data_IF_352556063342
#
_entry.id   IF_352556063342
#
_cell.length_a   1.000
_cell.length_b   1.000
_cell.length_c   1.000
_cell.angle_alpha   90.00
_cell.angle_beta   90.00
_cell.angle_gamma   90.00
#
_symmetry.space_group_name_H-M   'P 1'
#
loop_
_entity.id
_entity.type
_entity.pdbx_description
1 polymer ?
#
# COMPACT_ATOMS: atom_id res chain seq x y z
N UNK A 1 22.43 13.75 17.64
CA UNK A 1 20.84 13.02 17.79
C UNK A 1 20.23 13.67 16.96
N UNK A 2 19.87 14.81 15.96
CA UNK A 2 19.09 15.31 14.95
C UNK A 2 19.08 14.64 13.73
N UNK A 3 19.92 14.08 13.13
CA UNK A 3 20.72 12.93 12.27
C UNK A 3 19.93 11.41 12.19
N UNK A 4 19.99 10.96 13.80
CA UNK A 4 19.59 9.59 14.11
C UNK A 4 18.24 9.59 13.82
N UNK A 5 17.18 11.08 14.72
CA UNK A 5 16.14 10.91 14.53
C UNK A 5 15.23 11.13 13.19
N UNK A 6 15.79 12.28 12.94
CA UNK A 6 15.73 12.50 10.88
C UNK A 6 15.54 11.18 10.46
N UNK A 7 16.68 9.91 10.50
CA UNK A 7 16.82 9.04 9.74
C UNK A 7 15.54 7.80 9.99
N UNK A 8 15.77 7.99 11.39
CA UNK A 8 14.64 6.80 12.40
C UNK A 8 13.05 6.82 11.74
N UNK A 9 12.44 8.70 11.89
CA UNK A 9 11.28 8.99 11.68
C UNK A 9 10.68 9.21 10.17
N UNK A 10 12.19 10.13 9.44
CA UNK A 10 12.00 10.63 8.45
C UNK A 10 12.71 9.62 6.84
N UNK A 11 12.71 8.20 7.07
CA UNK A 11 13.52 7.26 6.27
C UNK A 11 13.25 6.12 6.06
N UNK A 12 13.99 5.90 7.36
CA UNK A 12 14.04 3.79 7.28
C UNK A 12 12.85 2.85 7.65
N UNK A 13 12.03 3.45 8.40
CA UNK A 13 11.06 2.65 9.14
C UNK A 13 9.49 3.26 8.50
N UNK A 14 8.78 1.96 8.15
CA UNK A 14 7.70 2.33 8.36
C UNK A 14 6.77 2.49 9.35
N UNK A 15 5.16 3.72 8.89
CA UNK A 15 4.52 3.08 10.28
C UNK A 15 3.54 2.31 10.20
N UNK A 16 3.28 2.20 11.39
CA UNK A 16 2.35 0.80 11.57
C UNK A 16 0.90 0.72 11.12
N UNK A 17 0.44 2.09 10.72
CA UNK A 17 -1.06 2.71 10.51
C UNK A 17 -1.30 2.20 8.99
N UNK A 18 -0.29 2.79 8.41
CA UNK A 18 -0.10 3.04 6.55
C UNK A 18 0.79 1.71 5.79
N UNK A 19 1.84 1.43 7.05
CA UNK A 19 2.97 0.68 6.80
C UNK A 19 4.11 1.26 5.26
N UNK A 20 4.01 2.74 5.63
CA UNK A 20 4.54 3.11 4.22
C UNK A 20 5.64 4.13 5.13
N UNK A 21 6.73 4.11 4.27
CA UNK A 21 7.89 4.98 4.36
C UNK A 21 7.30 6.44 3.80
N UNK A 22 8.26 7.63 4.36
CA UNK A 22 7.96 8.93 3.55
C UNK A 22 7.97 8.90 2.16
N UNK A 23 8.82 8.29 1.77
CA UNK A 23 9.24 8.27 0.22
C UNK A 23 8.07 7.58 -0.37
N UNK A 24 7.29 6.10 -0.06
CA UNK A 24 6.87 5.53 -0.59
C UNK A 24 5.00 6.87 -0.88
N UNK A 25 4.88 7.30 0.90
CA UNK A 25 3.99 8.17 0.65
C UNK A 25 3.77 8.84 -0.21
N UNK A 26 4.95 10.00 0.16
CA UNK A 26 4.96 11.55 -1.31
C UNK A 26 5.25 10.39 -2.91
N UNK A 27 5.82 9.45 -2.92
CA UNK A 27 5.40 9.09 -4.64
C UNK A 27 3.76 8.46 -4.81
N UNK A 28 3.10 7.76 -3.78
CA UNK A 28 1.93 7.68 -4.25
C UNK A 28 0.88 8.74 -4.51
N UNK A 29 0.99 9.76 -3.25
CA UNK A 29 -0.03 11.26 -3.26
C UNK A 29 0.63 12.35 -4.55
N UNK A 30 1.82 11.98 -4.90
CA UNK A 30 2.13 13.09 -5.81
C UNK A 30 1.63 12.48 -6.92
N UNK A 31 1.35 11.05 -7.00
CA UNK A 31 0.65 10.30 -8.65
C UNK A 31 -0.19 10.21 -8.63
N UNK A 32 -1.23 10.75 -7.09
CA UNK A 32 -2.65 11.20 -7.00
C UNK A 32 -2.91 12.29 -7.40
N UNK A 33 -2.16 13.55 -6.96
CA UNK A 33 -2.33 15.01 -6.96
C UNK A 33 -1.81 15.00 -8.81
N UNK A 34 -0.98 14.56 -9.92
CA UNK A 34 -1.00 13.99 -10.62
C UNK A 34 -2.18 13.63 -11.72
N UNK A 35 -2.98 13.30 -11.21
CA UNK A 35 -4.40 12.56 -11.57
C UNK A 35 -3.71 10.99 -12.38
N UNK A 36 -2.57 10.60 -12.08
CA UNK A 36 -2.53 8.93 -12.04
C UNK A 36 -2.96 7.89 -11.81
N UNK A 37 -4.27 8.02 -12.16
CA UNK A 37 -5.51 6.93 -11.43
C UNK A 37 -4.98 5.87 -12.90
N UNK A 38 -5.33 4.75 -12.32
CA UNK A 38 -5.33 3.45 -13.08
C UNK A 38 -5.78 3.25 -14.04
N UNK A 39 -7.00 3.78 -14.64
CA UNK A 39 -7.58 3.87 -15.68
C UNK A 39 -7.29 4.89 -16.68
N UNK A 40 -6.33 5.71 -16.59
CA UNK A 40 -5.68 6.68 -16.95
C UNK A 40 -4.51 6.57 -18.04
N UNK A 41 -4.04 7.18 -18.85
CA UNK A 41 -2.65 6.47 -19.36
C UNK A 41 -1.52 6.62 -18.47
N UNK A 42 -0.40 5.70 -19.09
CA UNK A 42 0.95 5.68 -18.64
C UNK A 42 1.32 6.82 -18.69
N UNK A 43 2.39 7.38 -17.14
CA UNK A 43 3.08 8.71 -17.73
C UNK A 43 4.83 8.42 -17.83
N UNK A 44 5.55 8.88 -18.13
CA UNK A 44 7.30 9.11 -17.55
C UNK A 44 7.25 9.01 -16.37
N UNK A 45 8.06 8.23 -16.09
CA UNK A 45 8.59 8.11 -14.56
C UNK A 45 9.33 9.34 -14.38
N UNK A 46 10.33 9.91 -15.25
CA UNK A 46 10.85 10.86 -14.66
C UNK A 46 10.00 12.27 -14.55
N UNK A 47 8.81 12.45 -15.08
CA UNK A 47 7.79 13.40 -14.61
C UNK A 47 7.65 13.49 -13.34
N UNK A 48 6.96 12.10 -12.99
CA UNK A 48 6.38 11.96 -11.39
C UNK A 48 7.62 12.08 -10.61
N UNK A 49 9.12 11.68 -10.98
CA UNK A 49 10.15 12.10 -9.68
C UNK A 49 10.43 13.15 -9.69
N UNK A 50 10.56 13.67 -10.60
CA UNK A 50 10.59 15.25 -10.61
C UNK A 50 9.57 16.34 -9.87
N UNK A 51 8.27 16.09 -9.78
CA UNK A 51 6.91 16.03 -8.91
C UNK A 51 7.58 15.64 -7.41
N UNK A 52 7.50 14.67 -7.47
CA UNK A 52 7.95 14.20 -5.92
C UNK A 52 9.65 14.98 -4.84
N UNK A 53 10.33 14.84 -6.28
CA UNK A 53 11.26 16.27 -5.34
C UNK A 53 11.28 17.18 -5.18
N UNK A 54 9.96 18.08 -6.54
CA UNK A 54 10.09 19.66 -6.38
C UNK A 54 9.07 19.73 -5.45
N UNK A 55 8.21 18.78 -4.60
CA UNK A 55 6.99 19.40 -4.18
C UNK A 55 7.54 18.62 -2.73
N UNK A 56 7.75 17.51 -2.48
CA UNK A 56 7.74 16.35 -0.90
C UNK A 56 9.05 16.09 -0.84
N UNK A 57 9.65 15.71 -1.34
CA UNK A 57 10.91 14.76 -1.29
C UNK A 57 12.54 15.44 -1.58
N UNK A 58 13.27 16.10 -0.88
CA UNK A 58 14.22 16.77 -1.01
C UNK A 58 15.07 16.22 -1.19
N UNK A 59 15.83 14.77 -1.36
CA UNK A 59 16.58 14.02 -1.93
C UNK A 59 16.96 13.51 -3.21
N UNK A 60 17.94 12.60 -3.28
CA UNK A 60 18.17 12.03 -4.88
C UNK A 60 17.61 11.81 -5.78
N UNK A 61 17.25 12.12 -7.08
CA UNK A 61 16.43 11.43 -7.94
C UNK A 61 16.10 10.25 -8.08
N UNK A 62 17.55 9.55 -7.64
CA UNK A 62 17.49 8.23 -8.34
C UNK A 62 16.89 7.28 -6.94
N UNK A 63 16.76 7.27 -5.24
CA UNK A 63 16.05 7.27 -4.60
C UNK A 63 14.92 7.09 -4.53
N UNK A 64 13.80 8.43 -4.98
CA UNK A 64 12.77 8.21 -5.74
C UNK A 64 12.25 7.24 -6.58
N UNK A 65 13.05 6.96 -7.90
CA UNK A 65 12.78 6.53 -8.89
C UNK A 65 13.12 5.45 -8.56
N UNK A 66 14.62 4.38 -7.59
CA UNK A 66 14.61 3.00 -7.71
C UNK A 66 12.89 2.46 -6.29
N UNK A 67 12.43 3.41 -5.75
CA UNK A 67 11.43 3.10 -4.56
C UNK A 67 10.45 2.92 -5.33
N UNK A 68 10.17 3.84 -6.57
CA UNK A 68 9.21 3.54 -7.71
C UNK A 68 9.04 2.48 -8.50
N UNK A 69 10.26 1.92 -8.91
CA UNK A 69 10.81 1.31 -9.48
C UNK A 69 10.22 -0.34 -8.86
N UNK A 70 10.53 -0.70 -7.85
CA UNK A 70 10.44 -1.47 -6.22
C UNK A 70 8.79 -1.86 -6.13
N UNK A 71 7.76 -0.56 -6.12
CA UNK A 71 6.77 -0.57 -6.22
C UNK A 71 6.10 -1.17 -7.45
N UNK A 72 6.54 -1.25 -8.43
CA UNK A 72 6.18 -1.72 -9.78
C UNK A 72 6.71 -3.21 -10.00
N UNK A 73 7.79 -3.59 -8.98
CA UNK A 73 8.10 -5.25 -9.16
C UNK A 73 6.99 -6.14 -8.48
N UNK A 74 6.50 -7.13 -8.78
CA UNK A 74 5.49 -8.26 -8.66
C UNK A 74 6.17 -9.18 -7.51
N UNK A 75 8.03 -9.52 -8.04
CA UNK A 75 8.73 -10.69 -7.48
C UNK A 75 9.45 -9.51 -6.19
N UNK A 76 9.17 -8.38 -5.84
CA UNK A 76 9.38 -7.91 -4.62
C UNK A 76 8.57 -7.34 -3.67
N UNK A 77 6.86 -6.78 -4.39
CA UNK A 77 5.67 -6.55 -3.60
C UNK A 77 4.75 -7.72 -4.29
N UNK A 78 4.31 -8.39 -2.66
CA UNK A 78 3.16 -9.02 -2.91
C UNK A 78 1.85 -8.67 -3.36
N UNK A 79 1.96 -6.67 -3.52
CA UNK A 79 0.58 -6.91 -3.99
C UNK A 79 1.40 -5.14 -4.66
N UNK A 80 2.23 -4.90 -6.03
CA UNK A 80 2.61 -3.82 -6.52
C UNK A 80 1.35 -2.95 -6.31
N UNK A 81 2.26 -1.52 -5.89
CA UNK A 81 1.52 -0.16 -5.69
C UNK A 81 1.35 0.91 -7.19
N UNK A 82 2.41 0.19 -7.79
CA UNK A 82 2.71 1.23 -9.10
C UNK A 82 2.57 0.24 -10.60
N UNK A 83 1.61 0.62 -11.31
CA UNK A 83 1.81 -0.25 -12.74
C UNK A 83 2.80 0.57 -13.42
N UNK A 84 4.05 -0.79 -13.91
CA UNK A 84 5.40 0.03 -14.72
C UNK A 84 4.49 -1.03 -16.12
N UNK A 85 5.34 -0.05 -16.88
CA UNK A 85 5.51 -0.02 -18.68
C UNK A 85 6.95 0.42 -19.04
N UNK A 86 7.73 -0.45 -19.60
CA UNK A 86 9.27 -0.69 -20.15
C UNK A 86 9.78 -1.78 -18.82
N UNK A 87 11.19 -1.35 -19.13
CA UNK A 87 11.76 -2.48 -18.59
C UNK A 87 11.89 -1.34 -16.97
N UNK A 88 11.67 -2.90 -15.90
CA UNK A 88 11.36 -2.31 -14.40
C UNK A 88 12.12 -3.31 -13.64
N UNK A 89 13.26 -3.74 -14.40
CA UNK A 89 14.35 -4.88 -13.65
C UNK A 89 13.46 -6.57 -13.65
N UNK A 90 14.58 -7.18 -13.52
CA UNK A 90 14.22 -8.67 -13.01
C UNK A 90 14.85 -9.19 -11.95
N UNK A 91 14.08 -10.45 -11.62
CA UNK A 91 14.45 -11.28 -10.30
C UNK A 91 16.07 -11.89 -10.48
N UNK A 92 16.34 -11.42 -11.99
CA UNK A 92 17.84 -11.98 -12.61
C UNK A 92 18.42 -10.75 -11.96
N UNK A 93 18.15 -9.51 -11.41
CA UNK A 93 19.00 -8.20 -10.93
C UNK A 93 19.13 -7.80 -12.44
N UNK A 94 18.81 -8.02 -13.65
CA UNK A 94 18.87 -6.73 -14.61
C UNK A 94 18.74 -5.64 -14.16
N UNK A 95 19.01 -4.18 -14.33
CA UNK A 95 18.74 -3.29 -13.34
C UNK A 95 17.57 -2.97 -14.55
N UNK A 96 16.74 -1.84 -13.76
CA UNK A 96 15.88 -1.17 -14.44
C UNK A 96 16.67 -0.04 -15.65
N UNK A 97 15.59 0.03 -16.30
CA UNK A 97 15.82 0.71 -17.54
C UNK A 97 16.04 2.53 -16.95
N UNK A 98 16.67 3.39 -17.35
CA UNK A 98 16.54 4.54 -16.75
C UNK A 98 14.72 5.57 -16.90
N UNK A 99 15.09 6.32 -16.29
CA UNK A 99 13.50 7.24 -15.65
C UNK A 99 12.72 7.60 -17.14
N UNK A 100 14.04 8.07 -18.47
CA UNK A 100 13.28 8.49 -18.99
C UNK A 100 12.71 7.40 -20.34
N UNK A 101 12.62 6.29 -20.00
CA UNK A 101 12.71 5.60 -21.05
C UNK A 101 11.14 4.38 -20.01
N UNK A 102 11.23 4.78 -19.20
CA UNK A 102 9.92 4.00 -18.07
C UNK A 102 8.62 4.74 -18.11
N UNK A 103 7.45 4.10 -17.87
CA UNK A 103 6.31 5.27 -17.53
C UNK A 103 5.64 4.12 -16.56
N UNK A 104 4.55 5.07 -15.70
CA UNK A 104 3.83 4.38 -14.65
C UNK A 104 2.61 5.07 -14.52
N UNK A 105 1.58 4.30 -13.62
CA UNK A 105 0.42 4.90 -13.02
C UNK A 105 0.09 4.37 -11.48
N UNK A 106 -0.59 4.60 -11.02
CA UNK A 106 -1.23 3.85 -9.49
C UNK A 106 -1.50 2.62 -10.17
N UNK A 107 -1.73 1.54 -9.51
CA UNK A 107 -2.67 0.23 -9.18
C UNK A 107 -4.05 0.46 -8.49
N UNK A 108 -4.83 -0.09 -9.31
CA UNK A 108 -6.21 0.03 -8.75
C UNK A 108 -6.33 -0.02 -7.59
N UNK A 109 -5.37 -1.46 -7.01
CA UNK A 109 -5.67 -1.58 -5.59
C UNK A 109 -5.11 -0.54 -4.80
N UNK A 110 -3.93 0.05 -5.17
CA UNK A 110 -3.56 1.32 -4.16
C UNK A 110 -4.29 2.41 -4.13
N UNK A 111 -5.21 2.74 -5.30
CA UNK A 111 -6.17 3.83 -5.33
C UNK A 111 -7.80 3.89 -4.35
N UNK A 112 -8.11 1.70 -4.59
CA UNK A 112 -9.01 1.46 -3.40
C UNK A 112 -8.55 1.41 -1.91
N UNK A 113 -7.56 1.22 -1.55
CA UNK A 113 -6.61 0.50 -0.49
C UNK A 113 -5.91 2.32 0.41
N UNK A 114 -5.08 3.13 -0.44
CA UNK A 114 -4.62 4.41 0.19
C UNK A 114 -5.13 5.40 -0.32
N UNK A 115 -6.07 6.30 -1.49
CA UNK A 115 -6.29 7.20 -1.84
C UNK A 115 -8.02 7.62 -1.67
N UNK A 116 -8.76 6.52 -1.39
CA UNK A 116 -10.38 6.84 -1.30
C UNK A 116 -10.26 6.81 0.07
N UNK A 117 -11.20 7.94 0.24
CA UNK A 117 -11.55 9.00 1.19
C UNK A 117 -10.58 10.10 1.52
N UNK A 118 -9.80 10.23 0.99
CA UNK A 118 -8.13 11.30 1.22
C UNK A 118 -8.81 12.58 1.30
N UNK A 119 -9.71 13.18 0.55
CA UNK A 119 -10.45 14.48 0.67
C UNK A 119 -11.13 14.55 1.66
N UNK A 120 -11.83 13.93 2.59
CA UNK A 120 -12.54 13.58 3.46
C UNK A 120 -12.12 14.21 4.93
N UNK A 121 -11.38 14.30 4.82
CA UNK A 121 -10.18 15.18 6.22
C UNK A 121 -10.09 13.91 6.94
N UNK A 122 -9.91 12.86 6.74
CA UNK A 122 -9.49 11.82 7.19
C UNK A 122 -8.08 11.29 7.69
N UNK A 123 -7.07 12.38 7.33
CA UNK A 123 -5.82 11.89 7.92
C UNK A 123 -5.54 14.01 7.81
N UNK A 124 -4.41 13.72 9.06
CA UNK A 124 -3.47 15.15 9.05
C UNK A 124 -2.70 15.58 7.73
N UNK A 125 -2.86 16.44 7.54
CA UNK A 125 -1.69 17.49 6.50
C UNK A 125 -0.56 18.11 7.29
N UNK A 126 0.34 17.93 7.35
CA UNK A 126 1.33 18.59 7.58
C UNK A 126 2.22 19.93 6.66
N UNK A 127 2.81 20.71 6.66
CA UNK A 127 3.55 21.42 5.88
C UNK A 127 4.70 20.38 5.12
N UNK A 128 5.14 20.45 3.87
CA UNK A 128 6.08 20.33 3.03
C UNK A 128 7.71 21.18 3.40
N UNK A 129 8.66 20.33 3.02
CA UNK A 129 9.71 20.90 3.44
C UNK A 129 10.06 22.29 2.89
N UNK A 130 9.46 23.21 2.11
CA UNK A 130 9.22 24.54 2.14
C UNK A 130 8.48 25.28 2.37
N UNK A 131 6.98 24.44 3.07
CA UNK A 131 5.93 25.15 3.65
C UNK A 131 5.27 26.02 2.65
N UNK A 132 5.27 25.49 1.31
CA UNK A 132 4.47 25.77 0.45
C UNK A 132 3.57 25.17 -0.52
N UNK A 133 3.21 23.47 0.50
CA UNK A 133 2.06 23.11 0.19
C UNK A 133 2.01 21.87 1.31
N UNK A 134 1.06 21.43 1.48
CA UNK A 134 0.60 20.11 2.61
C UNK A 134 0.83 19.08 1.65
N UNK A 135 0.94 17.74 3.03
CA UNK A 135 1.41 16.23 2.61
C UNK A 135 0.59 16.05 3.25
N UNK A 136 0.41 14.64 3.18
CA UNK A 136 -0.37 14.07 4.61
C UNK A 136 1.08 13.37 5.28
N UNK A 137 0.46 13.13 6.18
CA UNK A 137 1.48 12.24 7.49
C UNK A 137 0.86 10.63 7.25
N UNK A 138 -0.35 10.42 6.95
CA UNK A 138 -0.34 9.15 6.67
C UNK A 138 -1.19 9.05 5.80
N UNK A 139 -1.64 7.88 4.69
CA UNK A 139 -2.99 7.64 4.01
C UNK A 139 -4.05 6.85 4.98
N UNK A 140 -4.78 7.02 4.28
CA UNK A 140 -6.15 6.50 4.85
C UNK A 140 -6.23 4.85 5.31
N UNK A 141 -5.52 4.24 4.59
CA UNK A 141 -5.19 3.08 4.17
C UNK A 141 -6.38 1.91 4.84
N UNK A 142 -7.07 1.30 3.91
CA UNK A 142 -8.00 0.14 4.41
C UNK A 142 -7.16 -0.83 4.55
N UNK A 143 -6.61 -0.84 4.35
CA UNK A 143 -6.36 -3.02 4.60
C UNK A 143 -5.04 -2.17 5.19
N UNK A 144 -3.96 -3.28 5.98
CA UNK A 144 -2.76 -2.87 6.41
C UNK A 144 -1.61 -3.20 6.10
N UNK A 145 -1.33 -2.35 4.60
CA UNK A 145 -0.28 -2.40 4.39
C UNK A 145 1.14 -2.79 4.48
N UNK A 146 0.92 -2.66 5.98
CA UNK A 146 2.56 -3.02 6.73
C UNK A 146 2.35 -4.12 6.40
N UNK A 147 1.72 -5.20 6.75
CA UNK A 147 2.07 -6.65 6.32
C UNK A 147 1.54 -7.29 5.15
N UNK A 148 0.91 -6.92 4.33
CA UNK A 148 0.65 -7.01 3.64
C UNK A 148 1.54 -7.54 2.49
N UNK A 149 2.78 -5.85 2.34
CA UNK A 149 3.75 -6.02 1.51
C UNK A 149 5.23 -6.27 1.84
N UNK A 150 4.79 -6.35 3.42
CA UNK A 150 5.93 -6.00 4.70
C UNK A 150 6.62 -5.14 4.43
N UNK A 151 8.14 -5.09 4.99
CA UNK A 151 8.68 -3.84 4.75
C UNK A 151 10.20 -3.87 5.20
N UNK A 152 11.45 -4.41 4.47
CA UNK A 152 12.40 -3.78 4.80
C UNK A 152 13.30 -2.92 5.83
N UNK A 153 14.15 -2.23 6.16
CA UNK A 153 14.59 -0.68 6.70
C UNK A 153 15.39 -1.12 7.38
N UNK A 154 16.93 -0.50 7.35
CA UNK A 154 18.00 -0.02 8.27
C UNK A 154 17.69 1.70 8.75
N UNK A 155 17.90 1.46 9.53
CA UNK A 155 17.81 2.59 10.37
C UNK A 155 19.49 2.82 11.34
N UNK A 156 19.35 4.11 12.10
CA UNK A 156 20.45 4.36 13.39
C UNK A 156 20.14 3.58 14.18
N UNK A 157 20.91 2.64 14.47
CA UNK A 157 20.72 1.47 15.48
C UNK A 157 19.66 0.28 16.00
N UNK A 158 18.98 0.62 14.68
CA UNK A 158 17.87 -0.76 14.50
C UNK A 158 17.41 -0.77 13.26
N UNK A 159 16.74 -1.74 12.70
CA UNK A 159 16.59 -1.85 11.54
C UNK A 159 15.24 -2.68 11.29
N UNK A 160 14.20 -2.86 10.31
CA UNK A 160 12.87 -3.72 10.02
C UNK A 160 13.00 -4.85 9.02
N UNK A 161 12.39 -5.47 9.56
CA UNK A 161 12.33 -6.58 8.20
C UNK A 161 11.10 -7.40 8.46
N UNK A 162 9.97 -6.93 7.80
CA UNK A 162 8.49 -7.96 8.39
C UNK A 162 8.08 -8.31 6.70
N UNK A 163 8.27 -9.66 6.79
CA UNK A 163 7.40 -10.47 5.75
C UNK A 163 6.51 -10.37 5.05
N UNK A 164 5.56 -10.23 3.79
CA UNK A 164 4.57 -9.74 3.26
C UNK A 164 3.62 -11.20 3.82
N UNK A 165 2.34 -10.99 3.66
CA UNK A 165 0.72 -11.77 3.66
C UNK A 165 -0.03 -12.02 2.81
N UNK A 166 -1.20 -12.71 2.27
CA UNK A 166 -1.94 -12.85 1.95
C UNK A 166 -3.03 -12.20 2.39
N UNK A 167 -4.06 -11.28 1.42
CA UNK A 167 -4.58 -10.27 1.64
C UNK A 167 -6.34 -10.67 2.18
N UNK A 168 -6.40 -11.89 1.54
CA UNK A 168 -7.74 -13.13 3.08
C UNK A 168 -7.30 -13.22 3.77
N UNK A 169 -6.17 -13.49 3.99
CA UNK A 169 -6.23 -14.54 5.37
C UNK A 169 -5.87 -12.77 6.40
N UNK A 170 -5.30 -12.36 5.94
CA UNK A 170 -4.83 -11.07 6.89
C UNK A 170 -6.09 -10.10 7.01
N UNK A 171 -7.61 -10.10 6.19
CA UNK A 171 -8.65 -9.46 6.28
C UNK A 171 -9.21 -10.39 7.42
N UNK A 172 -9.10 -11.91 7.03
CA UNK A 172 -10.00 -12.73 7.95
C UNK A 172 -9.46 -12.50 9.17
N UNK A 173 -8.11 -12.55 9.44
CA UNK A 173 -7.40 -12.31 10.51
C UNK A 173 -7.77 -10.68 11.23
N UNK A 174 -8.11 -9.95 10.90
CA UNK A 174 -8.51 -8.58 11.38
C UNK A 174 -10.29 -8.61 11.50
N UNK A 175 -10.92 -9.52 10.31
CA UNK A 175 -12.63 -9.80 11.35
C UNK A 175 -12.35 -10.37 12.49
N UNK A 176 -11.52 -11.28 12.33
CA UNK A 176 -11.42 -12.13 13.98
C UNK A 176 -11.45 -11.48 14.82
N UNK A 177 -10.32 -10.55 15.41
CA UNK A 177 -10.39 -9.03 16.16
C UNK A 177 -11.29 -8.88 16.29
N UNK A 178 -11.85 -8.05 15.15
CA UNK A 178 -12.76 -6.72 15.82
C UNK A 178 -14.03 -7.99 16.26
N UNK A 179 -14.74 -9.57 15.92
CA UNK A 179 -15.08 -9.99 16.21
C UNK A 179 -15.30 -10.06 17.92
N UNK A 180 -13.97 -10.76 18.03
CA UNK A 180 -13.51 -11.38 19.05
C UNK A 180 -11.78 -10.32 19.52
N UNK A 181 -11.75 -9.10 20.35
CA UNK A 181 -10.72 -8.42 20.78
C UNK A 181 -9.68 -9.43 21.84
N UNK A 182 -10.46 -10.07 22.17
CA UNK A 182 -9.62 -11.05 22.89
C UNK A 182 -9.01 -12.17 22.19
N UNK A 183 -8.96 -12.08 21.23
CA UNK A 183 -8.79 -13.45 20.54
C UNK A 183 -6.59 -13.76 20.47
N UNK A 184 -6.59 -14.81 20.91
CA UNK A 184 -5.24 -15.69 20.52
C UNK A 184 -4.49 -15.88 20.20
N UNK A 185 -3.42 -15.55 19.66
CA UNK A 185 -2.17 -15.51 18.36
C UNK A 185 -2.84 -16.97 18.17
N UNK A 186 -3.10 -18.17 18.79
CA UNK A 186 -3.32 -19.45 18.21
C UNK A 186 -4.84 -19.61 17.54
N UNK A 187 -5.45 -18.86 18.03
CA UNK A 187 -6.62 -18.57 17.21
C UNK A 187 -6.18 -17.91 15.93
N UNK A 188 -5.66 -16.39 15.79
CA UNK A 188 -5.60 -15.57 14.68
C UNK A 188 -4.74 -16.76 13.66
N UNK A 189 -3.64 -17.51 13.74
CA UNK A 189 -3.38 -18.50 13.15
C UNK A 189 -4.29 -19.09 12.17
N UNK A 190 -5.17 -19.77 13.00
CA UNK A 190 -6.29 -20.26 11.99
C UNK A 190 -6.74 -19.87 10.74
N UNK A 191 -6.70 -18.08 10.94
CA UNK A 191 -6.57 -17.31 9.87
C UNK A 191 -5.50 -16.91 8.76
N UNK A 192 -4.59 -16.55 9.64
CA UNK A 192 -3.18 -16.12 8.98
C UNK A 192 -2.34 -16.94 9.60
N UNK A 193 -2.08 -18.47 8.75
CA UNK A 193 -1.05 -19.34 9.56
C UNK A 193 0.56 -18.66 9.30
N UNK A 194 0.98 -17.93 8.22
CA UNK A 194 2.17 -17.73 8.26
C UNK A 194 2.29 -16.23 7.19
N UNK A 195 3.69 -16.00 6.77
CA UNK A 195 3.86 -15.09 5.52
C UNK A 195 3.37 -15.96 4.11
N UNK A 196 3.29 -14.82 3.24
CA UNK A 196 3.19 -15.16 1.96
C UNK A 196 4.10 -14.29 0.77
N UNK A 197 5.07 -15.17 0.41
CA UNK A 197 6.12 -14.72 -0.17
C UNK A 197 5.91 -14.26 -1.55
N UNK A 198 6.37 -13.28 -2.85
CA UNK A 198 5.70 -13.24 -4.10
C UNK A 198 6.45 -13.88 -4.58
N UNK A 199 7.47 -14.65 -4.17
CA UNK A 199 8.42 -15.72 -4.98
C UNK A 199 7.90 -17.27 -5.07
N UNK A 200 6.71 -17.43 -4.08
CA UNK A 200 6.27 -18.25 -3.39
C UNK A 200 7.48 -19.16 -2.74
N UNK A 201 7.71 -20.24 -2.78
CA UNK A 201 8.69 -21.43 -1.93
C UNK A 201 7.93 -22.09 -1.27
N UNK A 202 8.72 -23.26 -0.26
CA UNK A 202 7.95 -23.83 1.05
C UNK A 202 8.74 -23.25 2.63
N UNK A 203 7.66 -22.66 3.07
CA UNK A 203 7.96 -22.45 4.28
C UNK A 203 8.44 -23.53 5.16
N UNK A 204 9.77 -24.05 5.67
CA UNK A 204 10.10 -24.89 6.76
C UNK A 204 9.90 -25.11 7.78
N UNK A 205 8.29 -25.50 8.60
CA UNK A 205 8.63 -25.39 10.12
C UNK A 205 7.30 -23.79 10.70
N UNK A 206 6.86 -23.77 11.45
CA UNK A 206 6.29 -22.73 12.23
C UNK A 206 6.81 -22.48 12.95
N UNK A 207 7.85 -22.96 14.20
CA UNK A 207 8.62 -22.10 15.06
C UNK A 207 8.81 -20.80 14.85
N UNK A 208 9.60 -20.41 14.13
CA UNK A 208 10.10 -18.89 13.70
C UNK A 208 8.87 -18.34 13.61
N UNK A 209 7.60 -18.80 12.79
CA UNK A 209 6.77 -18.07 12.77
C UNK A 209 5.90 -17.13 13.71
N UNK A 210 5.98 -18.70 14.63
CA UNK A 210 5.34 -18.44 15.85
C UNK A 210 5.78 -17.86 17.27
N UNK A 211 7.05 -17.38 17.02
CA UNK A 211 8.05 -16.85 17.58
C UNK A 211 8.20 -15.45 17.21
N UNK A 212 8.12 -14.85 15.43
CA UNK A 212 8.05 -13.53 14.71
C UNK A 212 6.79 -13.00 15.07
N UNK A 213 5.56 -14.33 15.22
CA UNK A 213 3.97 -13.64 15.71
C UNK A 213 4.13 -12.95 17.11
N UNK A 214 4.42 -13.81 18.16
CA UNK A 214 4.37 -13.55 19.17
C UNK A 214 5.23 -12.55 19.92
N UNK A 215 6.75 -12.24 19.34
CA UNK A 215 7.55 -11.24 19.99
C UNK A 215 7.87 -10.09 18.98
N UNK A 216 7.97 -10.05 17.39
CA UNK A 216 7.89 -9.15 16.38
C UNK A 216 9.49 -9.93 16.28
N UNK A 217 9.79 -10.81 16.63
CA UNK A 217 11.15 -11.40 15.63
C UNK A 217 11.31 -13.10 16.04
N UNK A 218 11.87 -13.83 14.62
CA UNK A 218 11.82 -14.94 14.74
C UNK A 218 12.90 -15.16 13.32
N UNK A 219 13.16 -16.57 13.23
CA UNK A 219 14.00 -17.13 11.74
C UNK A 219 12.83 -18.04 11.15
N UNK A 220 12.48 -17.53 10.18
CA UNK A 220 11.42 -18.13 8.97
C UNK A 220 12.65 -18.98 8.01
N UNK A 221 12.48 -19.92 7.86
CA UNK A 221 13.42 -20.95 6.78
C UNK A 221 12.48 -21.32 5.44
N UNK A 222 13.28 -20.52 4.94
CA UNK A 222 12.51 -20.60 3.58
C UNK A 222 13.07 -21.33 2.35
N UNK A 223 12.42 -22.33 1.76
CA UNK A 223 12.74 -23.12 0.83
C UNK A 223 12.53 -23.17 -1.10
N UNK A 224 13.42 -23.39 -1.91
CA UNK A 224 12.91 -23.47 -3.66
C UNK A 224 12.04 -24.62 -3.58
N UNK A 225 11.59 -24.56 -4.51
CA UNK A 225 9.99 -25.45 -4.53
C UNK A 225 10.70 -26.30 -5.69
N UNK A 226 10.71 -27.20 -5.67
CA UNK A 226 11.64 -28.30 -6.62
C UNK A 226 10.74 -29.54 -7.11
N UNK A 227 10.65 -30.00 -8.73
CA UNK A 227 10.04 -31.34 -9.02
C UNK A 227 11.23 -32.24 -9.48
N UNK A 228 11.31 -33.59 -9.50
CA UNK A 228 12.05 -34.38 -10.14
C UNK A 228 11.23 -34.73 -11.72
N UNK A 229 11.88 -34.51 -12.61
CA UNK A 229 11.39 -34.93 -14.22
C UNK A 229 12.48 -35.86 -14.99
N UNK A 230 11.96 -37.09 -15.11
CA UNK A 230 13.26 -37.78 -15.91
C UNK A 230 13.23 -36.93 -17.98
N UNK A 231 13.95 -36.57 -17.82
CA UNK A 231 14.18 -36.23 -19.24
C UNK A 231 14.15 -36.94 -19.94
N UNK A 232 14.82 -37.87 -20.39
CA UNK A 232 15.08 -39.03 -21.38
C UNK A 232 14.40 -40.71 -20.80
N UNK A 233 13.47 -41.25 -20.89
CA UNK A 233 12.78 -42.20 -20.92
C UNK A 233 14.09 -43.36 -21.00
N UNK A 234 14.33 -43.82 -22.13
CA UNK A 234 15.68 -44.28 -22.59
C UNK A 234 16.87 -44.54 -22.04
N UNK A 235 17.51 -43.21 -21.78
CA UNK A 235 18.73 -42.90 -20.89
C UNK A 235 18.14 -42.93 -19.06
N UNK A 236 16.64 -43.07 -18.75
CA UNK A 236 16.71 -42.94 -17.42
C UNK A 236 17.50 -41.52 -16.66
N UNK A 237 17.67 -40.63 -17.42
CA UNK A 237 18.20 -39.50 -16.74
C UNK A 237 17.60 -38.80 -16.26
N UNK A 238 17.98 -38.23 -14.96
CA UNK A 238 16.55 -37.44 -14.13
C UNK A 238 17.12 -36.20 -14.14
N UNK A 239 16.26 -35.41 -13.48
CA UNK A 239 16.77 -33.94 -13.40
C UNK A 239 15.97 -33.31 -12.49
N UNK A 240 16.50 -32.18 -11.63
CA UNK A 240 15.92 -31.35 -10.49
C UNK A 240 15.50 -30.26 -11.09
N UNK A 241 14.39 -29.77 -11.14
CA UNK A 241 13.45 -28.78 -12.07
C UNK A 241 13.46 -27.70 -10.49
N UNK A 242 13.65 -26.53 -10.64
CA UNK A 242 13.48 -25.58 -9.54
C UNK A 242 12.54 -24.34 -10.17
N UNK A 243 11.28 -24.60 -10.13
CA UNK A 243 10.34 -23.96 -10.30
C UNK A 243 10.12 -22.36 -9.33
N UNK A 244 10.52 -22.14 -8.00
CA UNK A 244 9.92 -21.21 -7.10
C UNK A 244 11.66 -20.73 -6.50
N UNK A 245 11.99 -20.04 -5.97
CA UNK A 245 12.90 -19.71 -5.23
C UNK A 245 12.79 -18.93 -4.14
N UNK A 246 13.75 -19.21 -3.05
CA UNK A 246 13.36 -18.18 -1.34
C UNK A 246 13.52 -16.91 -2.12
N UNK A 247 12.76 -16.25 -1.18
CA UNK A 247 12.50 -14.69 -0.96
C UNK A 247 13.28 -13.89 -1.17
N UNK A 248 13.98 -12.79 -1.69
CA UNK A 248 15.28 -12.14 -1.76
C UNK A 248 16.11 -12.55 -2.70
N UNK A 249 15.81 -14.08 -3.12
CA UNK A 249 17.33 -15.08 -3.76
C UNK A 249 17.17 -14.28 -5.05
N UNK A 250 18.61 -13.72 -5.72
CA UNK A 250 18.63 -13.77 -7.29
C UNK A 250 18.97 -15.15 -7.87
N UNK A 251 17.99 -15.08 -8.75
CA UNK A 251 18.25 -16.50 -9.35
C UNK A 251 19.26 -16.80 -10.38
N UNK A 252 19.85 -15.68 -10.95
CA UNK A 252 21.09 -15.97 -11.66
C UNK A 252 22.45 -15.85 -10.93
N UNK A 253 22.68 -15.37 -9.44
CA UNK A 253 23.84 -15.54 -8.66
C UNK A 253 23.23 -16.35 -8.32
N UNK A 254 22.64 -17.15 -8.26
CA UNK A 254 21.96 -18.73 -7.68
C UNK A 254 22.56 -19.87 -8.26
N UNK A 255 22.33 -19.96 -10.15
CA UNK A 255 22.71 -20.49 -10.92
C UNK A 255 24.13 -20.69 -10.71
N UNK A 256 24.72 -19.57 -10.93
CA UNK A 256 26.49 -18.82 -11.03
C UNK A 256 26.78 -19.80 -9.96
N UNK A 257 26.43 -19.51 -8.34
CA UNK A 257 26.70 -20.43 -7.81
C UNK A 257 27.01 -21.86 -7.76
N UNK A 258 25.78 -22.40 -7.79
CA UNK A 258 25.51 -23.77 -8.48
C UNK A 258 26.98 -24.40 -9.25
N UNK A 259 27.18 -23.57 -10.24
CA UNK A 259 28.11 -23.96 -11.14
C UNK A 259 29.57 -23.73 -10.52
N UNK A 260 29.55 -23.13 -9.52
CA UNK A 260 31.01 -22.79 -9.25
C UNK A 260 31.37 -24.40 -7.97
N UNK A 261 29.83 -24.46 -7.21
CA UNK A 261 30.00 -25.38 -6.09
C UNK A 261 30.13 -26.92 -7.06
N UNK A 262 29.72 -27.17 -8.29
CA UNK A 262 30.42 -28.29 -9.10
C UNK A 262 31.50 -28.03 -9.80
N UNK A 263 32.31 -27.20 -9.74
CA UNK A 263 33.54 -27.01 -10.66
C UNK A 263 34.77 -27.20 -9.07
N UNK A 264 34.37 -26.79 -8.34
CA UNK A 264 34.77 -26.98 -6.99
C UNK A 264 35.11 -28.11 -6.05
N UNK A 265 33.79 -29.36 -6.80
CA UNK A 265 33.48 -30.31 -6.53
C UNK A 265 33.29 -30.46 -5.06
N UNK A 266 32.14 -29.66 -4.44
CA UNK A 266 31.46 -29.73 -3.73
C UNK A 266 30.06 -30.06 -3.58
N UNK A 267 29.82 -29.56 -4.79
CA UNK A 267 28.68 -30.56 -5.25
C UNK A 267 28.93 -31.71 -6.46
N UNK A 268 28.85 -32.73 -6.00
CA UNK A 268 28.86 -33.39 -6.77
C UNK A 268 27.55 -34.56 -7.17
N UNK A 269 27.55 -35.04 -8.20
CA UNK A 269 26.13 -35.82 -9.48
C UNK A 269 25.82 -35.02 -9.95
N UNK A 270 25.83 -33.11 -10.41
CA UNK A 270 25.16 -32.75 -11.31
C UNK A 270 26.01 -32.65 -12.62
N UNK A 271 25.61 -33.19 -13.44
CA UNK A 271 26.00 -33.19 -15.63
C UNK A 271 25.68 -31.89 -15.46
N UNK A 272 24.73 -31.06 -15.53
CA UNK A 272 24.69 -29.66 -16.61
C UNK A 272 23.87 -29.09 -15.95
N UNK A 273 24.11 -27.68 -16.09
CA UNK A 273 22.93 -26.74 -15.15
C UNK A 273 22.07 -25.68 -16.53
N UNK A 274 21.42 -25.28 -16.89
CA UNK A 274 20.03 -24.72 -17.46
C UNK A 274 19.21 -23.55 -16.99
N UNK A 275 19.09 -22.42 -17.36
CA UNK A 275 18.40 -21.73 -16.97
C UNK A 275 17.17 -21.39 -18.34
N UNK A 276 16.27 -22.05 -17.93
CA UNK A 276 15.20 -22.06 -19.02
C UNK A 276 13.88 -21.45 -18.90
N UNK A 277 14.00 -20.34 -18.00
CA UNK A 277 12.88 -19.54 -17.07
C UNK A 277 12.35 -18.44 -18.52
N UNK A 278 11.50 -18.10 -18.60
CA UNK A 278 10.63 -17.21 -19.70
C UNK A 278 9.47 -16.62 -19.18
N UNK A 279 8.70 -16.22 -19.72
CA UNK A 279 7.21 -15.25 -19.50
C UNK A 279 6.35 -16.26 -18.92
N UNK A 280 6.63 -17.52 -19.17
CA UNK A 280 5.44 -18.34 -18.33
C UNK A 280 6.01 -18.90 -17.04
N UNK A 281 7.32 -18.91 -16.42
CA UNK A 281 7.40 -19.11 -15.68
C UNK A 281 9.34 -19.37 -15.28
N UNK A 282 9.44 -19.02 -14.12
CA UNK A 282 11.10 -19.88 -13.79
C UNK A 282 11.13 -21.21 -13.71
N UNK A 283 12.14 -21.64 -14.58
CA UNK A 283 12.60 -23.28 -14.69
C UNK A 283 14.35 -23.19 -14.92
N UNK A 284 14.77 -23.17 -13.50
CA UNK A 284 15.95 -23.71 -13.83
C UNK A 284 16.18 -25.36 -13.61
N UNK A 285 17.13 -25.93 -14.55
CA UNK A 285 17.18 -27.29 -14.54
C UNK A 285 18.57 -27.91 -14.28
N UNK A 286 18.42 -28.91 -13.75
CA UNK A 286 19.74 -29.32 -12.95
C UNK A 286 19.94 -30.85 -12.92
N UNK A 287 20.82 -31.53 -14.46
CA UNK A 287 20.31 -32.89 -14.82
C UNK A 287 21.18 -33.42 -13.49
N UNK A 288 20.97 -34.78 -13.07
CA UNK A 288 21.88 -35.41 -12.17
C UNK A 288 22.58 -36.58 -13.31
N UNK A 289 23.83 -36.81 -13.11
CA UNK A 289 24.74 -37.73 -13.55
C UNK A 289 24.17 -38.84 -13.03
N UNK A 290 24.82 -39.95 -14.37
CA UNK A 290 23.89 -41.22 -14.16
C UNK A 290 24.63 -41.90 -13.12
N UNK A 291 23.64 -42.67 -12.21
CA UNK A 291 23.99 -43.22 -10.81
C UNK A 291 24.72 -42.53 -9.71
N UNK A 292 24.12 -41.31 -9.71
CA UNK A 292 23.57 -40.07 -8.83
C UNK A 292 22.38 -40.32 -7.94
N UNK A 293 22.57 -40.01 -7.01
CA UNK A 293 20.83 -40.36 -6.33
C UNK A 293 20.14 -38.66 -6.18
N UNK A 294 19.33 -38.54 -7.35
CA UNK A 294 18.72 -36.87 -7.28
C UNK A 294 18.48 -36.32 -5.68
N UNK A 295 17.52 -37.00 -5.01
CA UNK A 295 17.42 -36.73 -3.65
C UNK A 295 18.76 -36.30 -2.68
N UNK A 296 19.65 -37.04 -2.91
CA UNK A 296 20.82 -36.48 -2.30
C UNK A 296 21.75 -34.87 -2.62
N UNK A 297 21.57 -34.87 -4.11
CA UNK A 297 22.02 -33.96 -4.61
C UNK A 297 20.99 -32.27 -4.33
N UNK A 298 19.76 -32.92 -4.41
CA UNK A 298 18.77 -31.51 -3.94
C UNK A 298 18.80 -31.38 -2.27
N UNK A 299 19.43 -32.57 -2.03
CA UNK A 299 19.71 -32.00 -0.07
C UNK A 299 20.81 -31.16 -0.19
N UNK A 300 21.77 -31.28 -0.62
CA UNK A 300 23.49 -30.71 -0.42
C UNK A 300 23.08 -29.23 -1.98
N UNK A 301 22.08 -29.24 -2.62
CA UNK A 301 22.02 -28.51 -3.29
C UNK A 301 21.32 -27.28 -1.95
N UNK A 302 20.01 -27.34 -1.17
CA UNK A 302 19.65 -26.72 -0.20
C UNK A 302 20.53 -26.71 0.90
N UNK A 303 21.41 -27.10 1.13
CA UNK A 303 22.81 -27.16 2.36
C UNK A 303 23.90 -26.06 1.84
N UNK A 304 23.83 -26.09 0.48
CA UNK A 304 25.60 -25.35 0.00
C UNK A 304 25.02 -24.13 -0.79
N UNK A 305 23.61 -23.48 -1.21
CA UNK A 305 23.12 -22.51 -1.68
C UNK A 305 22.24 -21.89 -1.51
N UNK A 306 21.86 -20.77 -1.79
CA UNK A 306 20.81 -19.50 -1.83
C UNK A 306 19.26 -20.02 -1.77
N UNK A 307 19.10 -21.68 -2.55
CA UNK A 307 18.00 -22.47 -2.55
C UNK A 307 16.84 -22.84 -1.14
N UNK A 308 18.24 -22.85 -0.05
CA UNK A 308 17.11 -22.79 1.04
C UNK A 308 18.37 -21.69 1.55
N UNK A 309 16.98 -20.65 2.42
CA UNK A 309 17.61 -19.52 2.59
C UNK A 309 16.51 -19.18 4.07
N UNK A 310 17.17 -18.29 5.11
CA UNK A 310 16.16 -17.88 6.32
C UNK A 310 16.40 -16.47 6.03
N UNK A 311 14.89 -16.35 6.80
CA UNK A 311 14.10 -14.60 6.64
C UNK A 311 14.24 -14.74 7.84
N UNK A 312 15.08 -13.27 8.33
CA UNK A 312 15.17 -12.64 9.96
C UNK A 312 13.88 -12.08 9.84
N UNK A 313 13.16 -12.40 10.60
CA UNK A 313 11.94 -11.12 10.89
C UNK A 313 12.42 -10.36 11.99
N UNK A 314 11.90 -8.78 11.64
CA UNK A 314 12.19 -8.69 12.46
C UNK A 314 10.77 -6.77 12.66
N UNK A 315 10.00 -7.48 13.29
CA UNK A 315 8.94 -6.23 13.10
C UNK A 315 9.01 -5.23 13.87
N UNK A 316 9.80 -3.86 13.40
CA UNK A 316 9.48 -2.43 14.32
C UNK A 316 9.09 -1.72 12.81
N UNK A 317 8.26 -0.87 13.58
CA UNK A 317 7.84 -0.26 13.11
C UNK A 317 7.18 1.08 14.06
N UNK A 318 6.95 2.57 12.92
CA UNK A 318 6.64 3.80 14.20
C UNK A 318 5.28 3.16 14.37
N UNK A 319 5.17 3.60 15.55
CA UNK A 319 3.85 4.15 16.71
C UNK A 319 4.15 5.28 17.48
N UNK A 320 2.92 6.29 17.15
CA UNK A 320 3.11 7.17 17.57
C UNK A 320 3.99 8.12 17.90
N UNK A 321 4.90 8.43 16.52
CA UNK A 321 6.12 8.70 16.56
C UNK A 321 7.21 8.27 16.97
N UNK A 322 7.06 6.91 17.87
CA UNK A 322 8.37 5.90 17.85
C UNK A 322 8.45 4.89 17.77
N UNK A 323 9.69 4.12 17.55
CA UNK A 323 10.05 2.91 16.63
C UNK A 323 9.40 2.00 17.78
N UNK A 324 8.77 1.29 17.91
CA UNK A 324 8.00 -0.06 18.50
C UNK A 324 8.55 -1.46 17.72
N UNK A 325 8.91 -2.40 18.06
CA UNK A 325 8.84 -3.99 18.15
C UNK A 325 7.84 -4.23 18.62
N UNK A 326 7.01 -4.58 17.67
CA UNK A 326 5.41 -5.28 17.64
C UNK A 326 5.16 -7.02 17.16
N UNK A 327 4.68 -7.40 17.98
CA UNK A 327 4.13 -9.09 17.48
C UNK A 327 2.73 -9.01 16.74
N UNK A 328 2.20 -9.61 16.25
CA UNK A 328 1.25 -9.86 14.90
C UNK A 328 -0.41 -9.15 15.47
N UNK A 329 -0.47 -9.01 17.00
CA UNK A 329 -1.48 -9.00 17.39
C UNK A 329 -1.22 -7.46 17.51
N UNK A 330 -0.31 -7.08 18.00
CA UNK A 330 -0.35 -5.64 18.53
C UNK A 330 -0.29 -4.45 17.00
N UNK A 331 -0.13 -5.18 15.69
CA UNK A 331 0.42 -4.38 14.52
C UNK A 331 -1.13 -4.43 14.21
N UNK A 332 -1.77 -6.02 14.31
CA UNK A 332 -3.36 -5.75 13.64
C UNK A 332 -4.32 -4.92 14.81
N UNK A 333 -3.94 -4.28 15.87
CA UNK A 333 -4.94 -3.80 17.00
C UNK A 333 -4.38 -2.33 16.28
N UNK A 334 -2.97 -1.68 16.26
CA UNK A 334 -2.64 -0.13 15.94
C UNK A 334 -3.01 0.09 14.56
N UNK A 335 -3.83 -1.12 13.77
CA UNK A 335 -4.29 -0.70 12.20
C UNK A 335 -5.52 -0.63 12.56
N UNK A 336 -6.50 -1.09 13.10
CA UNK A 336 -8.02 -1.13 13.68
C UNK A 336 -7.85 0.27 14.45
N UNK A 337 -7.27 0.48 15.60
CA UNK A 337 -7.86 1.75 16.43
C UNK A 337 -7.10 2.99 15.14
N UNK A 338 -6.34 2.86 14.07
CA UNK A 338 -6.44 3.80 12.97
C UNK A 338 -7.60 3.98 12.34
N UNK A 339 -8.00 2.24 11.47
CA UNK A 339 -8.76 2.69 11.12
C UNK A 339 -10.37 3.11 11.57
N UNK A 340 -10.47 2.65 12.98
CA UNK A 340 -11.73 3.21 13.37
C UNK A 340 -11.82 4.77 13.36
N UNK A 341 -10.46 5.59 14.07
CA UNK A 341 -10.56 6.97 13.85
C UNK A 341 -10.58 7.44 12.14
N UNK A 342 -9.87 7.28 11.27
CA UNK A 342 -10.40 7.23 9.95
C UNK A 342 -11.88 7.56 9.60
N UNK A 343 -12.45 6.18 9.89
CA UNK A 343 -13.98 6.11 9.76
C UNK A 343 -14.60 6.98 10.41
N UNK A 344 -14.06 7.40 11.89
CA UNK A 344 -14.99 8.79 12.37
C UNK A 344 -14.87 9.64 11.60
N UNK A 345 -13.57 10.33 11.29
CA UNK A 345 -13.49 11.54 10.99
C UNK A 345 -14.18 11.51 9.49
N UNK A 346 -13.88 10.70 8.65
CA UNK A 346 -15.40 10.40 7.50
C UNK A 346 -16.54 10.67 7.92
N UNK A 347 -17.11 10.07 8.80
CA UNK A 347 -18.37 10.12 9.29
C UNK A 347 -18.72 11.91 9.94
N UNK A 348 -17.67 11.98 10.30
CA UNK A 348 -17.95 13.50 10.80
C UNK A 348 -17.98 14.50 9.33
N UNK A 349 -17.33 14.36 8.90
CA UNK A 349 -17.23 15.06 7.76
C UNK A 349 -18.00 15.18 6.36
N UNK A 350 -18.91 13.82 6.42
CA UNK A 350 -19.82 13.63 5.91
C UNK A 350 -21.17 14.34 6.80
N UNK A 351 -21.09 14.10 7.72
CA UNK A 351 -22.22 14.86 8.65
C UNK A 351 -22.46 16.42 8.79
N UNK A 352 -21.05 16.75 8.88
CA UNK A 352 -20.82 18.17 8.59
C UNK A 352 -21.37 18.66 7.40
N UNK A 353 -20.90 17.80 6.74
CA UNK A 353 -21.68 18.23 4.98
C UNK A 353 -23.35 18.46 4.59
N UNK A 354 -23.39 17.31 5.23
CA UNK A 354 -25.15 17.17 5.32
C UNK A 354 -25.61 18.11 6.38
N UNK A 355 -25.24 18.59 7.10
CA UNK A 355 -25.84 19.66 8.05
C UNK A 355 -26.20 21.22 7.65
N UNK A 356 -24.93 21.47 7.24
CA UNK A 356 -24.38 22.95 6.78
C UNK A 356 -25.27 22.58 5.10
N UNK A 357 -25.85 21.62 4.51
CA UNK A 357 -26.28 21.43 3.28
C UNK A 357 -27.91 21.45 3.62
N UNK A 358 -27.92 20.90 4.95
CA UNK A 358 -29.29 21.04 5.22
C UNK A 358 -29.81 22.64 5.84
N UNK A 359 -29.14 23.08 6.43
CA UNK A 359 -29.43 24.00 6.68
C UNK A 359 -29.64 25.44 6.08
N UNK A 360 -28.62 25.20 4.55
CA UNK A 360 -28.89 26.10 4.06
C UNK A 360 -30.04 26.02 3.23
N UNK A 361 -30.38 24.35 3.00
CA UNK A 361 -32.13 23.92 2.27
C UNK A 361 -33.37 24.63 3.02
N UNK A 362 -33.33 24.89 4.18
CA UNK A 362 -34.04 24.52 5.56
C UNK A 362 -34.22 26.73 5.12
N UNK A 363 -33.29 27.48 4.87
CA UNK A 363 -33.46 28.94 4.57
C UNK A 363 -33.89 28.78 2.83
N UNK A 364 -33.99 28.21 2.42
CA UNK A 364 -34.14 28.47 0.84
C UNK A 364 -36.16 27.99 0.74
N UNK A 365 -36.35 27.05 1.18
CA UNK A 365 -37.67 26.78 1.73
C UNK A 365 -38.60 27.69 2.51
N UNK A 366 -37.78 28.34 3.49
CA UNK A 366 -38.32 29.38 4.19
C UNK A 366 -38.92 30.58 2.88
N UNK A 367 -38.09 30.98 2.23
CA UNK A 367 -37.94 32.05 1.70
C UNK A 367 -38.94 31.53 0.33
N UNK A 368 -39.10 30.12 -0.10
CA UNK A 368 -39.74 29.86 -1.62
C UNK A 368 -41.17 29.75 -0.49
N UNK A 369 -41.51 29.78 0.38
CA UNK A 369 -42.72 29.83 0.99
C UNK A 369 -43.83 30.65 1.22
N UNK A 370 -42.52 31.83 1.42
CA UNK A 370 -42.30 33.38 1.48
C UNK A 370 -42.53 34.43 0.00
N UNK A 371 -42.67 33.72 -0.95
CA UNK A 371 -41.77 33.93 -2.19
C UNK A 371 -42.05 35.77 -2.69
N UNK A 372 -43.26 36.29 -2.87
CA UNK A 372 -43.73 37.31 -2.74
C UNK A 372 -42.96 38.79 -2.49
N UNK A 373 -42.92 38.08 -0.87
CA UNK A 373 -42.75 39.25 0.32
C UNK A 373 -41.06 39.01 0.10
N UNK A 374 -40.50 37.59 0.18
CA UNK A 374 -38.93 37.98 -0.50
C UNK A 374 -38.45 39.07 -1.24
N UNK A 375 -39.48 38.94 -2.73
CA UNK A 375 -38.85 39.83 -4.15
C UNK A 375 -39.03 40.58 -3.63
N UNK A 376 -40.42 41.55 -2.91
CA UNK A 376 -40.72 42.76 -2.38
C UNK A 376 -39.32 43.48 -1.90
N UNK A 377 -39.37 42.43 -0.25
CA UNK A 377 -37.83 42.98 0.42
C UNK A 377 -36.32 43.19 -0.31
N UNK A 378 -35.91 42.20 -1.53
CA UNK A 378 -34.83 42.65 -2.50
C UNK A 378 -35.29 43.58 -3.35
N UNK A 379 -36.28 44.09 -3.66
CA UNK A 379 -36.74 44.97 -4.87
C UNK A 379 -36.77 46.26 -4.42
N UNK A 380 -36.80 46.30 -2.58
CA UNK A 380 -37.01 47.89 -1.88
C UNK A 380 -35.67 47.89 -1.38
N UNK A 381 -34.42 47.09 -1.45
CA UNK A 381 -33.45 47.28 -0.78
C UNK A 381 -32.30 47.67 -1.86
N UNK A 382 -31.45 48.70 -1.77
CA UNK A 382 -30.47 49.23 -2.75
C UNK A 382 -28.88 48.65 -3.06
N UNK A 383 -28.82 47.36 -2.18
CA UNK A 383 -27.63 46.42 -2.45
C UNK A 383 -27.59 45.39 -2.08
N UNK A 384 -27.37 44.01 -2.46
CA UNK A 384 -27.06 42.62 -1.81
C UNK A 384 -26.53 42.70 -0.39
N UNK A 385 -25.71 43.63 0.22
CA UNK A 385 -25.52 43.73 1.68
C UNK A 385 -26.41 43.79 2.72
N UNK A 386 -27.67 44.95 2.25
CA UNK A 386 -28.75 45.76 2.99
C UNK A 386 -29.85 44.59 2.75
N UNK A 387 -29.83 43.65 1.47
CA UNK A 387 -30.90 42.78 0.99
C UNK A 387 -30.68 41.39 1.81
N UNK A 388 -29.44 41.20 2.05
CA UNK A 388 -29.36 39.75 3.34
C UNK A 388 -29.44 40.27 4.50
N UNK A 389 -28.98 41.09 4.63
CA UNK A 389 -29.49 41.50 6.30
C UNK A 389 -31.30 41.82 6.93
N UNK A 390 -31.70 42.10 5.44
CA UNK A 390 -33.28 42.61 5.66
C UNK A 390 -33.36 41.34 5.69
N UNK A 391 -33.77 40.22 4.88
CA UNK A 391 -34.20 39.01 4.69
C UNK A 391 -33.56 38.24 5.75
N UNK A 392 -32.61 37.72 6.49
CA UNK A 392 -31.96 37.65 7.77
C UNK A 392 -32.59 38.14 8.74
N UNK A 393 -32.99 39.17 9.00
CA UNK A 393 -33.99 39.13 10.47
C UNK A 393 -35.67 39.54 10.07
N UNK A 394 -36.01 39.21 9.05
CA UNK A 394 -37.02 39.36 9.09
C UNK A 394 -37.56 37.90 8.83
N UNK A 395 -37.04 36.99 8.21
CA UNK A 395 -37.22 35.69 8.62
C UNK A 395 -36.51 34.70 9.05
N UNK A 396 -35.76 35.75 10.54
CA UNK A 396 -34.62 34.56 10.95
C UNK A 396 -33.77 33.49 10.66
N UNK A 397 -33.28 34.07 9.28
CA UNK A 397 -32.21 33.48 8.58
C UNK A 397 -31.05 33.80 9.39
N UNK A 398 -30.20 32.83 9.08
CA UNK A 398 -28.40 33.49 9.10
C UNK A 398 -28.30 33.87 7.75
N UNK A 399 -26.68 34.38 8.18
CA UNK A 399 -26.09 35.12 7.07
C UNK A 399 -25.85 34.21 5.57
N UNK A 400 -25.63 32.95 6.11
CA UNK A 400 -25.48 32.22 4.99
C UNK A 400 -26.61 31.60 4.50
N UNK A 401 -27.45 31.47 5.03
CA UNK A 401 -29.03 30.99 4.26
C UNK A 401 -29.58 32.65 3.88
N UNK A 402 -29.49 33.62 4.35
CA UNK A 402 -29.45 34.62 3.62
C UNK A 402 -29.05 35.08 2.30
N UNK A 403 -27.65 34.73 2.25
CA UNK A 403 -26.92 34.19 0.83
C UNK A 403 -27.32 33.25 0.02
N UNK A 404 -27.85 31.80 0.35
CA UNK A 404 -28.21 31.22 -0.51
C UNK A 404 -29.40 31.62 -1.21
N UNK A 405 -30.46 32.16 -0.39
CA UNK A 405 -31.70 32.58 -0.85
C UNK A 405 -31.17 33.20 -1.75
N UNK A 406 -30.70 34.60 -1.79
CA UNK A 406 -30.09 35.78 -2.75
C UNK A 406 -29.44 35.22 -4.06
N UNK A 407 -28.81 33.86 -3.99
CA UNK A 407 -28.42 33.37 -5.26
C UNK A 407 -28.55 32.38 -5.53
N UNK A 408 -30.44 32.00 -5.46
CA UNK A 408 -31.37 31.40 -6.35
C UNK A 408 -31.68 31.83 -7.61
N UNK A 409 -31.51 31.18 -8.58
CA UNK A 409 -31.61 31.52 -10.22
C UNK A 409 -33.19 31.13 -10.16
N UNK A 410 -34.10 32.50 -11.15
CA UNK A 410 -35.20 32.11 -11.29
C UNK A 410 -35.89 30.91 -11.44
N UNK A 411 -35.26 30.11 -12.25
CA UNK A 411 -35.20 28.45 -12.67
C UNK A 411 -35.65 27.73 -11.59
N UNK A 412 -35.39 28.19 -10.09
CA UNK A 412 -35.54 27.34 -9.08
C UNK A 412 -36.82 27.51 -8.53
N UNK A 413 -37.77 28.28 -9.12
CA UNK A 413 -38.73 28.87 -8.15
C UNK A 413 -39.99 28.25 -9.12
N UNK A 414 -39.64 26.94 -9.72
CA UNK A 414 -40.62 26.41 -10.06
C UNK A 414 -41.41 24.99 -9.52
N UNK A 415 -42.48 24.46 -9.56
CA UNK A 415 -43.09 24.07 -8.55
C UNK A 415 -42.66 22.58 -7.74
N UNK A 416 -41.63 22.09 -9.34
CA UNK A 416 -41.00 20.74 -9.41
C UNK A 416 -39.89 20.95 -8.49
N UNK A 417 -39.17 21.99 -8.23
CA UNK A 417 -37.57 22.43 -7.95
C UNK A 417 -38.03 22.81 -6.59
N UNK A 418 -39.00 22.97 -6.19
CA UNK A 418 -39.57 23.70 -4.42
C UNK A 418 -40.05 22.28 -4.25
N UNK A 419 -41.08 21.30 -5.02
CA UNK A 419 -40.84 20.00 -4.46
C UNK A 419 -39.50 19.02 -4.02
N UNK A 420 -38.93 19.36 -5.04
CA UNK A 420 -36.98 18.61 -4.96
C UNK A 420 -36.44 19.09 -3.38
N UNK A 421 -36.50 20.35 -2.95
CA UNK A 421 -36.04 21.11 -1.76
C UNK A 421 -36.85 20.81 -0.69
N UNK A 422 -38.52 20.45 -0.29
CA UNK A 422 -38.63 19.78 0.69
C UNK A 422 -38.91 18.11 0.52
N UNK A 423 -38.60 17.48 -0.61
CA UNK A 423 -37.99 16.04 -0.58
C UNK A 423 -37.04 15.79 0.24
N UNK A 424 -35.64 16.77 -0.44
CA UNK A 424 -34.00 16.47 0.36
C UNK A 424 -34.59 17.01 1.79
N UNK A 425 -35.25 17.99 2.41
CA UNK A 425 -35.44 18.09 3.82
C UNK A 425 -36.22 16.62 4.44
N UNK A 426 -36.87 16.26 4.20
CA UNK A 426 -37.57 14.70 4.51
C UNK A 426 -36.79 13.87 4.47
N UNK A 427 -35.66 13.23 3.74
CA UNK A 427 -35.12 12.23 3.58
C UNK A 427 -33.71 12.59 3.70
N UNK A 428 -33.05 13.62 4.00
CA UNK A 428 -31.83 13.74 5.28
C UNK A 428 -31.61 14.68 6.52
#
# INVERSE_FOLDING_TARGET
>A
MSYAMSVLLGRALPDVRDGLKPVHRRILYAMHEMGLASRKPYRKCARVVGEVLGKFHPHGDSAVYETLVRMAQDFSMRYPLVQGHGNFGSIDSDPPAAMRYTECRLDPLTEAMFLTDLELNTVDYIPNFDNSQKEPSLLPARVPSLLLNGSSGIAVGMATNIPPHNLGELVDALSAIIQNPDATLQELLEYMPGPDFPTGGILMGNDGILEAYRTGRGRIVMRGKTVMETIDEKTKRTAIIINEVPYQTNKSTLVQRIAELVEDKVLEGISDIRDESDRAGMRVVIEVKRGANPAIVLNNLYRHTALQSSFSCNMVAILDGHPKLMGLKEILQAFLDFRCSVIERRAKFKLSQALERKHIVEGIVIGLDNLDAVIQVIRETSNHTVAKEALAKEYGLSEKQAEALLDITLRKLTSLEVAIYRFHLSHN
#
